data_IF_950141348680
#
_entry.id   IF_950141348680
#
_cell.length_a   1.000
_cell.length_b   1.000
_cell.length_c   1.000
_cell.angle_alpha   90.00
_cell.angle_beta   90.00
_cell.angle_gamma   90.00
#
_symmetry.space_group_name_H-M   'P 1'
#
loop_
_entity.id
_entity.type
_entity.pdbx_description
1 polymer ?
#
# COMPACT_ATOMS: atom_id res chain seq x y z
N UNK A 1 -6.45 29.54 18.29
CA UNK A 1 -5.98 29.26 16.49
C UNK A 1 -6.92 28.29 15.85
N UNK A 2 -8.07 27.32 16.69
CA UNK A 2 -8.63 26.66 15.50
C UNK A 2 -9.45 27.84 15.09
N UNK A 3 -10.27 29.17 15.70
CA UNK A 3 -10.87 30.15 14.63
C UNK A 3 -10.36 30.51 13.67
N UNK A 4 -9.16 30.88 13.49
CA UNK A 4 -8.41 31.38 12.77
C UNK A 4 -8.09 30.68 11.51
N UNK A 5 -7.87 29.06 11.75
CA UNK A 5 -7.52 28.81 10.19
C UNK A 5 -8.51 28.09 9.97
N UNK A 6 -10.14 28.19 10.36
CA UNK A 6 -10.87 27.60 10.06
C UNK A 6 -11.38 28.58 9.14
N UNK A 7 -11.26 30.43 9.24
CA UNK A 7 -11.59 31.21 8.71
C UNK A 7 -10.81 31.83 7.30
N UNK A 8 -9.41 31.38 7.29
CA UNK A 8 -8.51 31.27 6.31
C UNK A 8 -9.31 30.30 5.14
N UNK A 9 -9.39 29.02 5.63
CA UNK A 9 -9.90 28.25 4.49
C UNK A 9 -11.03 28.35 3.55
N UNK A 10 -11.99 28.87 4.59
CA UNK A 10 -13.15 29.51 4.01
C UNK A 10 -12.90 30.50 3.00
N UNK A 11 -11.99 31.34 3.28
CA UNK A 11 -11.82 32.36 1.93
C UNK A 11 -11.19 32.04 1.13
N UNK A 12 -10.52 31.19 0.92
CA UNK A 12 -9.40 30.34 0.08
C UNK A 12 -10.21 29.65 -0.65
N UNK A 13 -11.53 29.05 -0.15
CA UNK A 13 -12.87 28.03 -0.75
C UNK A 13 -13.69 29.05 -1.47
N UNK A 14 -13.76 30.15 -1.34
CA UNK A 14 -14.72 31.34 -1.90
C UNK A 14 -14.09 31.58 -3.29
N UNK A 15 -12.73 32.03 -2.88
CA UNK A 15 -12.11 32.95 -3.77
C UNK A 15 -12.41 31.70 -4.98
N UNK A 16 -12.03 30.56 -4.68
CA UNK A 16 -11.64 29.52 -6.06
C UNK A 16 -13.06 29.31 -6.47
N UNK A 17 -14.20 29.28 -5.87
CA UNK A 17 -15.46 29.23 -6.78
C UNK A 17 -15.89 30.66 -7.22
N UNK A 18 -15.27 31.72 -6.87
CA UNK A 18 -15.15 32.89 -7.59
C UNK A 18 -14.86 32.86 -9.40
N UNK A 19 -13.25 32.48 -8.96
CA UNK A 19 -12.86 32.62 -10.38
C UNK A 19 -13.14 31.27 -10.92
N UNK A 20 -13.42 30.29 -10.71
CA UNK A 20 -14.53 29.48 -11.44
C UNK A 20 -15.57 29.34 -12.35
N UNK A 21 -16.33 30.32 -11.64
CA UNK A 21 -17.04 31.16 -12.16
C UNK A 21 -16.96 31.91 -13.13
N UNK A 22 -16.37 32.64 -12.95
CA UNK A 22 -15.82 33.38 -14.34
C UNK A 22 -15.16 33.16 -15.51
N UNK A 23 -14.98 32.24 -15.79
CA UNK A 23 -14.65 30.96 -16.38
C UNK A 23 -15.22 31.03 -17.93
N UNK A 24 -14.84 30.85 -18.73
CA UNK A 24 -15.84 30.69 -20.10
C UNK A 24 -15.55 29.19 -20.49
N UNK A 25 -16.51 28.64 -21.51
CA UNK A 25 -16.68 27.30 -21.48
C UNK A 25 -15.49 26.64 -22.10
N UNK A 26 -14.42 27.33 -22.84
CA UNK A 26 -13.03 26.52 -23.40
C UNK A 26 -12.54 27.02 -21.91
N UNK A 27 -12.25 27.44 -21.24
CA UNK A 27 -11.76 27.99 -19.82
C UNK A 27 -11.82 26.60 -19.29
N UNK A 28 -13.44 25.95 -18.36
CA UNK A 28 -14.07 25.04 -18.27
C UNK A 28 -13.58 23.93 -18.62
N UNK A 29 -13.80 23.57 -19.76
CA UNK A 29 -12.84 22.18 -20.54
C UNK A 29 -11.58 22.43 -19.99
N UNK A 30 -10.50 22.83 -20.30
CA UNK A 30 -9.64 22.85 -19.57
C UNK A 30 -9.22 22.97 -18.64
N UNK A 31 -10.17 22.88 -17.56
CA UNK A 31 -9.91 22.72 -16.01
C UNK A 31 -10.28 21.88 -15.93
N UNK A 32 -11.57 20.78 -16.11
CA UNK A 32 -11.94 19.83 -16.12
C UNK A 32 -10.57 18.67 -16.62
N UNK A 33 -10.04 18.90 -17.70
CA UNK A 33 -8.80 18.23 -18.03
C UNK A 33 -8.07 18.43 -16.88
N UNK A 34 -7.42 19.40 -16.61
CA UNK A 34 -6.38 19.64 -15.95
C UNK A 34 -6.97 18.63 -13.80
N UNK A 35 -8.53 19.15 -14.11
CA UNK A 35 -8.26 18.37 -12.13
C UNK A 35 -8.35 16.51 -12.45
N UNK A 36 -8.65 16.11 -13.73
CA UNK A 36 -8.54 14.62 -14.38
C UNK A 36 -7.55 14.36 -14.08
N UNK A 37 -6.54 14.99 -14.86
CA UNK A 37 -4.83 14.71 -14.99
C UNK A 37 -4.36 14.66 -13.28
N UNK A 38 -4.83 15.96 -12.55
CA UNK A 38 -4.38 15.85 -10.77
C UNK A 38 -4.61 14.32 -10.29
N UNK A 39 -5.94 14.09 -10.44
CA UNK A 39 -6.85 12.46 -9.86
C UNK A 39 -5.87 11.54 -10.25
N UNK A 40 -5.67 11.52 -11.59
CA UNK A 40 -4.81 10.30 -12.19
C UNK A 40 -3.58 10.37 -11.69
N UNK A 41 -2.96 11.32 -11.74
CA UNK A 41 -1.20 11.68 -11.22
C UNK A 41 -0.90 10.71 -9.94
N UNK A 42 -2.13 11.86 -8.82
CA UNK A 42 -2.63 11.40 -7.13
C UNK A 42 -2.61 10.24 -6.91
N UNK A 43 -3.52 9.05 -7.58
CA UNK A 43 -3.76 7.79 -7.48
C UNK A 43 -2.66 7.20 -8.02
N UNK A 44 -1.90 7.42 -8.98
CA UNK A 44 -0.52 6.82 -9.24
C UNK A 44 0.40 6.90 -8.47
N UNK A 45 0.65 7.85 -7.71
CA UNK A 45 1.58 8.65 -7.59
C UNK A 45 1.52 7.49 -5.69
N UNK A 46 0.49 7.70 -5.25
CA UNK A 46 -0.30 6.63 -3.83
C UNK A 46 0.23 5.32 -4.21
N UNK A 47 0.18 4.65 -5.52
CA UNK A 47 0.19 3.64 -5.52
C UNK A 47 1.56 3.13 -5.75
N UNK A 48 2.37 3.79 -6.66
CA UNK A 48 3.92 3.47 -6.62
C UNK A 48 4.62 4.08 -5.17
N UNK A 49 3.99 4.87 -4.62
CA UNK A 49 4.15 4.75 -3.24
C UNK A 49 3.73 3.97 -2.09
N UNK A 50 2.74 3.15 -2.30
CA UNK A 50 2.79 1.74 -1.14
C UNK A 50 3.06 0.71 -1.68
N UNK A 51 3.48 0.30 -3.43
CA UNK A 51 4.07 -0.46 -4.01
C UNK A 51 5.89 -0.62 -3.16
N UNK A 52 5.74 0.46 -3.06
CA UNK A 52 7.68 0.99 -2.62
C UNK A 52 7.66 0.49 -1.18
N UNK A 53 6.54 1.12 -0.46
CA UNK A 53 6.82 0.51 1.49
C UNK A 53 6.40 -0.94 1.16
N UNK A 54 5.58 -1.71 0.69
CA UNK A 54 5.30 -3.02 0.61
C UNK A 54 6.96 -3.53 0.54
N UNK A 55 7.50 -3.19 -0.48
CA UNK A 55 8.84 -3.74 -0.98
C UNK A 55 9.85 -3.69 -0.13
N UNK A 56 10.20 -2.53 0.27
CA UNK A 56 11.48 -2.12 1.67
C UNK A 56 11.01 -2.60 2.54
N UNK A 57 9.59 -2.75 3.12
CA UNK A 57 9.41 -2.55 4.41
C UNK A 57 8.64 -4.56 4.80
N UNK A 58 8.19 -4.88 3.90
CA UNK A 58 7.34 -6.02 4.52
C UNK A 58 8.14 -7.35 4.00
N UNK A 59 8.14 -6.85 2.37
CA UNK A 59 8.95 -7.89 1.33
C UNK A 59 10.26 -8.18 1.90
N UNK A 60 11.16 -7.46 2.16
CA UNK A 60 12.35 -7.28 2.04
C UNK A 60 12.70 -7.83 4.11
N UNK A 61 11.54 -8.00 4.97
CA UNK A 61 11.99 -8.24 5.99
C UNK A 61 11.32 -10.10 5.83
N UNK A 62 10.32 -10.18 5.04
CA UNK A 62 10.07 -11.48 4.99
C UNK A 62 11.55 -12.70 4.37
N UNK A 63 11.90 -12.00 3.30
CA UNK A 63 12.89 -12.67 2.44
C UNK A 63 14.45 -12.28 3.75
N UNK A 64 15.17 -11.90 4.05
CA UNK A 64 15.70 -11.64 5.40
C UNK A 64 15.48 -12.82 6.53
N UNK A 65 13.85 -12.79 6.78
CA UNK A 65 13.87 -14.31 7.50
C UNK A 65 13.46 -15.43 7.07
N UNK A 66 13.57 -15.68 6.12
CA UNK A 66 13.51 -16.57 4.77
C UNK A 66 14.98 -17.22 4.73
N UNK A 67 15.90 -16.39 4.71
CA UNK A 67 17.41 -16.43 4.83
C UNK A 67 17.67 -16.96 6.33
N UNK A 68 17.42 -16.68 7.28
CA UNK A 68 17.66 -16.75 9.32
C UNK A 68 17.28 -18.41 9.02
N UNK A 69 16.27 -18.50 8.94
CA UNK A 69 15.94 -19.91 9.29
C UNK A 69 15.91 -21.08 7.88
N UNK A 70 16.83 -20.84 7.01
CA UNK A 70 17.03 -21.32 6.12
C UNK A 70 16.30 -21.88 4.99
N UNK A 71 14.92 -21.57 5.00
CA UNK A 71 13.44 -21.48 4.36
C UNK A 71 13.92 -20.65 2.82
N UNK A 72 13.08 -21.44 2.53
CA UNK A 72 12.55 -20.72 0.64
C UNK A 72 11.38 -19.65 0.92
N UNK A 73 12.19 -18.38 0.25
CA UNK A 73 11.13 -17.26 -0.64
C UNK A 73 10.25 -17.25 -1.56
N UNK A 74 9.27 -17.60 -2.46
CA UNK A 74 8.65 -16.79 -3.22
C UNK A 74 7.82 -15.67 -3.48
N UNK A 75 7.62 -15.21 -4.53
CA UNK A 75 7.33 -13.96 -4.71
C UNK A 75 6.35 -13.21 -5.72
N UNK A 76 5.06 -13.79 -5.95
CA UNK A 76 4.30 -13.17 -7.10
C UNK A 76 3.09 -12.80 -7.23
N UNK A 77 2.49 -11.94 -8.10
CA UNK A 77 1.62 -11.38 -8.33
C UNK A 77 0.36 -12.26 -9.10
N UNK A 78 -0.75 -12.11 -7.83
CA UNK A 78 -2.02 -12.51 -8.60
C UNK A 78 -2.82 -11.99 -10.48
N UNK A 79 -3.73 -12.62 -10.69
CA UNK A 79 -4.93 -12.14 -11.69
C UNK A 79 -5.18 -10.47 -11.35
N UNK A 80 -5.39 -10.18 -10.27
CA UNK A 80 -6.34 -9.23 -9.49
C UNK A 80 -5.07 -8.18 -8.89
N UNK A 81 -3.92 -8.64 -9.05
CA UNK A 81 -2.58 -7.21 -9.01
C UNK A 81 -2.30 -7.50 -7.01
N UNK A 82 -2.71 -8.25 -6.50
CA UNK A 82 -2.07 -8.34 -5.06
C UNK A 82 -0.91 -9.49 -5.46
N UNK A 83 -0.22 -9.15 -4.09
CA UNK A 83 1.06 -9.55 -3.74
C UNK A 83 1.03 -11.08 -3.29
N UNK A 84 1.30 -12.04 -3.83
CA UNK A 84 1.41 -13.06 -2.93
C UNK A 84 2.69 -13.72 -2.43
N UNK A 85 2.88 -13.78 -1.16
CA UNK A 85 4.28 -14.52 -0.72
C UNK A 85 4.83 -15.88 0.08
N UNK A 86 4.93 -16.76 -0.37
CA UNK A 86 5.01 -17.75 -0.23
C UNK A 86 6.37 -18.38 0.52
N UNK A 87 6.41 -18.79 1.68
CA UNK A 87 7.49 -19.17 2.54
C UNK A 87 7.64 -20.95 2.80
N UNK A 88 8.93 -21.74 2.94
CA UNK A 88 8.48 -22.47 3.23
C UNK A 88 9.99 -23.01 3.97
N UNK A 89 9.55 -24.00 4.74
CA UNK A 89 10.95 -24.19 5.64
C UNK A 89 10.49 -26.12 6.24
N UNK A 90 11.56 -26.15 6.88
CA UNK A 90 11.24 -28.29 7.06
C UNK A 90 11.27 -27.78 8.09
N UNK A 91 11.59 -27.03 9.33
CA UNK A 91 11.33 -27.31 11.00
C UNK A 91 10.27 -25.87 10.96
N UNK A 92 9.62 -25.33 10.31
CA UNK A 92 8.23 -24.80 10.26
C UNK A 92 8.48 -23.45 10.66
N UNK A 93 7.72 -22.52 11.52
CA UNK A 93 7.96 -20.74 11.54
C UNK A 93 8.09 -20.53 12.88
N UNK A 94 8.97 -20.12 13.54
CA UNK A 94 9.15 -19.39 14.85
C UNK A 94 9.03 -18.25 14.99
N UNK A 95 7.97 -17.33 15.36
CA UNK A 95 7.67 -16.33 15.66
C UNK A 95 7.74 -15.51 16.65
N UNK A 96 8.67 -15.00 17.34
CA UNK A 96 8.69 -15.03 18.85
C UNK A 96 8.64 -13.26 19.13
N UNK A 97 8.88 -13.25 20.27
CA UNK A 97 8.48 -11.06 20.49
C UNK A 97 9.75 -10.58 20.44
N UNK A 98 11.00 -11.33 19.96
CA UNK A 98 11.77 -10.36 19.32
C UNK A 98 11.91 -9.90 17.73
N UNK A 99 11.19 -10.44 16.97
CA UNK A 99 11.10 -10.39 15.76
C UNK A 99 9.70 -9.79 15.51
N UNK A 100 9.87 -8.36 16.09
CA UNK A 100 8.99 -7.27 15.97
C UNK A 100 8.32 -6.97 14.43
N UNK A 101 9.82 -6.32 13.85
CA UNK A 101 9.58 -6.35 12.23
C UNK A 101 8.86 -7.34 11.10
N UNK A 102 9.12 -9.04 11.76
CA UNK A 102 8.38 -9.89 11.36
C UNK A 102 6.90 -9.86 11.38
N UNK A 103 6.93 -9.70 12.60
CA UNK A 103 5.23 -9.23 13.12
C UNK A 103 4.40 -8.49 12.22
N UNK A 104 5.02 -7.27 12.64
CA UNK A 104 4.52 -6.80 11.78
C UNK A 104 4.30 -6.55 9.94
N UNK A 105 5.14 -6.92 9.37
CA UNK A 105 5.13 -8.08 8.17
C UNK A 105 3.66 -8.82 8.00
N UNK A 106 3.54 -9.46 8.71
CA UNK A 106 2.54 -10.67 9.56
C UNK A 106 1.32 -9.68 9.51
N UNK A 107 1.25 -9.26 10.20
CA UNK A 107 0.02 -8.26 10.83
C UNK A 107 -0.43 -7.38 9.42
N UNK A 108 0.35 -7.04 8.50
CA UNK A 108 -0.33 -6.15 7.55
C UNK A 108 -1.16 -6.96 6.21
N UNK A 109 -0.45 -8.06 6.28
CA UNK A 109 -0.78 -8.85 5.26
C UNK A 109 -2.93 -8.71 5.55
N UNK A 110 -3.52 -9.35 3.95
CA UNK A 110 -4.91 -9.25 3.98
C UNK A 110 -5.29 -10.67 4.47
N UNK A 111 -4.13 -11.83 3.85
CA UNK A 111 -4.47 -13.16 3.95
C UNK A 111 -3.70 -13.58 4.60
N UNK A 112 -3.40 -14.80 5.20
CA UNK A 112 -2.53 -15.66 5.56
C UNK A 112 -2.87 -16.94 6.12
N UNK A 113 -2.04 -18.19 5.55
CA UNK A 113 -2.29 -19.19 5.28
C UNK A 113 -0.76 -19.93 6.16
N UNK A 114 -1.39 -20.88 7.21
CA UNK A 114 0.06 -21.78 7.44
C UNK A 114 -0.70 -23.50 7.36
N UNK A 115 0.24 -23.60 6.31
CA UNK A 115 -0.19 -25.34 6.00
C UNK A 115 1.07 -26.12 5.50
N UNK A 116 0.76 -27.15 5.66
CA UNK A 116 2.01 -28.42 5.26
C UNK A 116 2.11 -29.22 3.92
N UNK A 117 3.22 -29.21 2.97
CA UNK A 117 2.82 -29.80 2.17
C UNK A 117 4.46 -30.15 1.35
N UNK A 118 4.80 -30.85 0.30
CA UNK A 118 5.82 -31.48 -0.19
C UNK A 118 6.93 -31.20 0.96
N UNK A 119 6.86 -32.08 2.13
CA UNK A 119 7.58 -32.47 3.47
C UNK A 119 7.94 -31.14 4.39
N UNK A 120 7.24 -29.86 3.58
CA UNK A 120 7.82 -28.71 4.47
C UNK A 120 6.82 -28.15 4.69
N UNK A 121 6.55 -27.27 5.81
CA UNK A 121 5.46 -26.59 6.37
C UNK A 121 6.18 -24.82 5.22
N UNK A 122 4.83 -24.27 5.62
CA UNK A 122 4.28 -23.36 4.19
C UNK A 122 3.31 -22.21 4.93
N UNK A 123 4.10 -20.90 4.58
CA UNK A 123 3.16 -20.06 5.15
C UNK A 123 2.98 -18.72 4.04
N UNK A 124 1.65 -18.71 3.35
CA UNK A 124 1.50 -17.59 2.42
C UNK A 124 0.37 -16.72 2.92
N UNK A 125 1.83 -15.99 2.60
CA UNK A 125 1.16 -14.08 2.68
C UNK A 125 0.19 -14.01 1.81
N UNK A 126 -1.12 -13.05 1.48
CA UNK A 126 -1.50 -11.86 0.62
C UNK A 126 -1.54 -10.52 1.10
N UNK A 127 -0.74 -9.74 0.16
CA UNK A 127 -0.81 -8.22 0.38
C UNK A 127 -1.48 -7.30 -0.57
N UNK A 128 -2.41 -6.87 -0.27
CA UNK A 128 -3.33 -5.89 -1.14
C UNK A 128 -2.54 -4.75 -1.41
N UNK A 129 -1.81 -4.54 -2.35
CA UNK A 129 -1.11 -2.66 -2.38
C UNK A 129 -2.11 -2.01 -2.67
N UNK A 130 -3.23 -1.92 -2.61
CA UNK A 130 -4.41 -0.90 -3.52
C UNK A 130 -5.47 -0.66 -2.06
N UNK A 131 -5.11 -1.42 -0.94
CA UNK A 131 -5.91 -1.21 0.30
C UNK A 131 -5.52 -0.68 1.51
N UNK A 132 -4.11 0.08 1.59
CA UNK A 132 -3.43 0.54 2.54
C UNK A 132 -4.37 2.19 2.62
N UNK A 133 -5.52 2.26 3.31
CA UNK A 133 -6.12 3.40 3.54
C UNK A 133 -7.39 3.27 3.47
N UNK A 134 -8.71 2.44 3.84
CA UNK A 134 -9.87 2.44 4.41
C UNK A 134 -10.19 3.10 6.06
#
# INVERSE_FOLDING_TARGET
METQEFDEELQETNRIYKEIGDLNTKELLELQGAITQIKENSQKEKKENTLSWLEQSVISVLKDYAEEIGGTFNSEDDEVGNRIITLRNDGGFDIDSENVRLRMALAVANYTYIGYGDGKSILNLTYDPIVIGK
#
